data_IF_536784722343
#
_entry.id   IF_536784722343
#
_cell.length_a   1.000
_cell.length_b   1.000
_cell.length_c   1.000
_cell.angle_alpha   90.00
_cell.angle_beta   90.00
_cell.angle_gamma   90.00
#
_symmetry.space_group_name_H-M   'P 1'
#
loop_
_entity.id
_entity.type
_entity.pdbx_description
1 polymer ?
#
# COMPACT_ATOMS: atom_id res chain seq x y z
N UNK A 1 6.12 11.61 -22.86
CA UNK A 1 5.81 11.11 -21.47
C UNK A 1 6.50 9.58 -21.41
N UNK A 2 6.89 9.20 -20.54
CA UNK A 2 7.60 7.84 -20.21
C UNK A 2 6.51 6.83 -20.06
N UNK A 3 6.51 5.90 -20.96
CA UNK A 3 5.82 4.76 -20.56
C UNK A 3 6.50 3.76 -20.88
N UNK A 4 6.61 2.82 -19.40
CA UNK A 4 7.47 1.67 -19.82
C UNK A 4 8.83 2.16 -20.16
N UNK A 5 9.31 3.38 -19.99
CA UNK A 5 10.92 3.74 -20.01
C UNK A 5 11.31 4.13 -21.50
N UNK A 6 10.26 4.39 -22.16
CA UNK A 6 10.62 4.53 -23.90
C UNK A 6 9.65 6.07 -23.65
N UNK A 7 10.16 7.23 -24.24
CA UNK A 7 9.49 8.67 -24.36
C UNK A 7 8.64 8.66 -25.77
N UNK A 8 7.54 8.30 -25.16
CA UNK A 8 6.66 8.61 -26.46
C UNK A 8 6.42 9.72 -27.09
N UNK A 9 6.21 10.33 -27.85
CA UNK A 9 5.79 11.40 -28.82
C UNK A 9 3.98 11.41 -28.46
N UNK A 10 3.38 12.24 -27.40
CA UNK A 10 1.84 11.94 -27.25
C UNK A 10 0.81 12.46 -28.54
N UNK A 11 1.81 13.25 -29.18
CA UNK A 11 0.82 13.73 -30.56
C UNK A 11 0.76 12.36 -31.58
N UNK A 12 1.70 11.32 -31.35
CA UNK A 12 1.96 10.24 -32.32
C UNK A 12 1.14 8.57 -31.90
N UNK A 13 0.54 9.33 -30.33
CA UNK A 13 -0.79 8.37 -29.97
C UNK A 13 -2.17 8.07 -30.45
N UNK A 14 -2.81 6.97 -31.19
CA UNK A 14 -3.95 6.72 -31.46
C UNK A 14 -4.94 7.46 -30.39
N UNK A 15 -5.99 8.00 -30.82
CA UNK A 15 -6.97 8.44 -29.53
C UNK A 15 -7.42 6.92 -28.31
N UNK A 16 -7.38 6.08 -28.90
CA UNK A 16 -7.58 4.57 -28.23
C UNK A 16 -6.06 4.44 -27.27
N UNK A 17 -4.97 4.61 -27.66
CA UNK A 17 -3.77 5.39 -26.94
C UNK A 17 -3.50 5.84 -25.82
N UNK A 18 -4.30 7.06 -26.05
CA UNK A 18 -4.03 8.41 -24.91
C UNK A 18 -5.22 7.74 -23.49
N UNK A 19 -6.37 7.28 -24.59
CA UNK A 19 -7.20 7.13 -23.44
C UNK A 19 -6.89 6.25 -22.31
N UNK A 20 -6.67 4.92 -22.86
CA UNK A 20 -5.45 4.02 -21.53
C UNK A 20 -4.23 4.35 -20.99
N UNK A 21 -4.31 5.41 -21.54
CA UNK A 21 -2.71 6.05 -20.75
C UNK A 21 -3.41 6.87 -19.71
N UNK A 22 -4.63 7.53 -19.93
CA UNK A 22 -5.07 8.30 -18.96
C UNK A 22 -6.06 7.01 -17.74
N UNK A 23 -6.79 5.98 -18.22
CA UNK A 23 -6.96 4.96 -17.56
C UNK A 23 -5.56 4.65 -16.56
N UNK A 24 -4.65 4.04 -17.05
CA UNK A 24 -3.54 3.54 -16.73
C UNK A 24 -2.79 4.80 -15.24
N UNK A 25 -2.70 5.90 -15.93
CA UNK A 25 -2.49 6.83 -14.21
C UNK A 25 -3.73 7.12 -13.85
N UNK A 26 -4.84 6.58 -14.07
CA UNK A 26 -5.97 6.98 -12.63
C UNK A 26 -5.66 5.48 -11.61
N UNK A 27 -5.51 4.23 -12.31
CA UNK A 27 -5.04 2.98 -11.45
C UNK A 27 -4.19 3.41 -10.92
N UNK A 28 -2.73 3.87 -10.81
CA UNK A 28 -1.61 3.90 -10.53
C UNK A 28 -2.04 4.72 -9.32
N UNK A 29 -2.42 5.91 -9.50
CA UNK A 29 -2.94 6.76 -8.47
C UNK A 29 -4.03 6.22 -6.99
N UNK A 30 -4.92 5.45 -7.49
CA UNK A 30 -5.40 4.50 -7.03
C UNK A 30 -4.77 3.37 -5.72
N UNK A 31 -3.68 2.85 -6.76
CA UNK A 31 -2.91 1.87 -6.24
C UNK A 31 -2.05 2.39 -5.07
N UNK A 32 -1.68 3.25 -4.99
CA UNK A 32 -1.00 4.52 -4.27
C UNK A 32 -1.82 4.69 -3.47
N UNK A 33 -2.71 5.01 -3.47
CA UNK A 33 -3.41 5.42 -2.43
C UNK A 33 -3.64 4.15 -1.42
N UNK A 34 -4.02 3.05 -1.95
CA UNK A 34 -4.11 2.35 -0.94
C UNK A 34 -3.14 1.41 -0.65
N UNK A 35 -1.75 1.87 -1.03
CA UNK A 35 -0.20 1.40 -0.43
C UNK A 35 -0.37 2.63 0.81
N UNK A 36 -0.86 3.25 1.14
CA UNK A 36 -0.51 4.77 1.85
C UNK A 36 -1.81 3.76 2.85
N UNK A 37 -2.68 3.25 2.53
CA UNK A 37 -4.15 3.02 3.63
C UNK A 37 -3.59 1.89 4.05
N UNK A 38 -3.04 0.93 3.33
CA UNK A 38 -1.84 -0.01 3.97
C UNK A 38 -1.46 -0.02 4.99
N UNK A 39 -0.14 0.72 4.46
CA UNK A 39 0.61 1.58 5.80
C UNK A 39 0.25 1.64 7.32
N UNK A 40 -0.94 2.75 6.92
CA UNK A 40 -1.35 3.13 8.32
C UNK A 40 -2.06 2.13 9.06
N UNK A 41 -2.86 0.88 8.13
CA UNK A 41 -3.44 0.21 8.53
C UNK A 41 -2.39 -0.81 9.55
N UNK A 42 -1.27 -1.20 8.92
CA UNK A 42 -0.54 -2.00 9.91
C UNK A 42 0.09 -1.31 10.51
N UNK A 43 0.62 -0.32 10.56
CA UNK A 43 1.10 0.41 12.01
C UNK A 43 -0.11 0.49 12.94
N UNK A 44 -1.14 0.59 12.54
CA UNK A 44 -2.64 0.51 14.01
C UNK A 44 -2.62 -1.32 14.40
N UNK A 45 -2.40 -2.06 13.48
CA UNK A 45 -2.62 -3.68 13.82
C UNK A 45 -1.17 -3.93 14.82
N UNK A 46 -0.03 -3.32 14.60
CA UNK A 46 1.05 -3.57 15.44
C UNK A 46 1.04 -2.76 16.74
N UNK A 47 0.44 -1.32 16.68
CA UNK A 47 0.19 -0.77 18.34
C UNK A 47 -0.75 -1.57 18.96
N UNK A 48 -1.72 -2.34 18.19
CA UNK A 48 -2.78 -3.28 18.81
C UNK A 48 -2.61 -4.04 19.51
N UNK A 49 -1.48 -4.73 18.36
CA UNK A 49 -0.56 -5.79 19.13
C UNK A 49 0.24 -5.88 20.63
N UNK A 50 0.80 -4.53 20.40
CA UNK A 50 1.73 -4.26 21.46
C UNK A 50 0.57 -4.24 22.81
N UNK A 51 -0.30 -3.53 22.81
CA UNK A 51 -1.20 -3.10 23.60
C UNK A 51 -2.08 -4.32 24.38
N UNK A 52 -2.38 -4.96 22.99
CA UNK A 52 -2.74 -6.77 23.75
C UNK A 52 -1.61 -7.17 24.50
N UNK A 53 -0.52 -7.67 24.09
CA UNK A 53 0.44 -8.15 24.86
C UNK A 53 0.59 -7.45 26.39
N UNK A 54 0.54 -6.12 26.51
CA UNK A 54 0.25 -5.47 27.83
C UNK A 54 -0.63 -5.44 28.84
N UNK A 55 -2.27 -6.47 28.44
CA UNK A 55 -3.36 -6.39 28.85
C UNK A 55 -2.73 -8.21 29.41
N UNK A 56 -2.65 -8.73 28.53
CA UNK A 56 -2.52 -9.98 28.51
C UNK A 56 -2.50 -10.26 30.29
N UNK A 57 -2.72 -11.72 30.86
CA UNK A 57 -2.13 -11.58 32.25
C UNK A 57 -1.19 -12.45 32.18
N UNK A 58 0.12 -11.99 33.09
CA UNK A 58 1.12 -12.84 33.06
C UNK A 58 1.18 -14.14 33.09
N UNK A 59 1.61 -15.06 31.97
CA UNK A 59 1.98 -16.62 32.29
C UNK A 59 2.65 -16.51 33.91
N UNK A 60 1.97 -16.46 34.77
CA UNK A 60 2.64 -17.04 36.47
C UNK A 60 2.82 -18.71 36.72
N UNK A 61 3.41 -19.07 35.27
CA UNK A 61 4.07 -20.23 36.24
C UNK A 61 5.37 -19.72 36.77
N UNK A 62 4.57 -20.29 37.86
CA UNK A 62 5.86 -20.27 39.31
C UNK A 62 6.84 -20.95 38.76
N UNK A 63 8.46 -20.53 38.91
CA UNK A 63 9.18 -21.80 38.46
C UNK A 63 9.69 -22.30 40.11
N UNK A 64 9.53 -23.98 40.02
CA UNK A 64 9.66 -24.49 41.38
C UNK A 64 10.96 -24.07 41.56
N UNK A 65 10.94 -23.48 42.85
CA UNK A 65 12.06 -23.26 43.86
C UNK A 65 13.25 -24.71 43.89
#
# INVERSE_FOLDING_TARGET
>A
MNIDGTKYDLDSLSDGAKNQLVNLQLVDKKITALQQDLAIMQTARNAYANALVGDLPFKSDKLPT
#
